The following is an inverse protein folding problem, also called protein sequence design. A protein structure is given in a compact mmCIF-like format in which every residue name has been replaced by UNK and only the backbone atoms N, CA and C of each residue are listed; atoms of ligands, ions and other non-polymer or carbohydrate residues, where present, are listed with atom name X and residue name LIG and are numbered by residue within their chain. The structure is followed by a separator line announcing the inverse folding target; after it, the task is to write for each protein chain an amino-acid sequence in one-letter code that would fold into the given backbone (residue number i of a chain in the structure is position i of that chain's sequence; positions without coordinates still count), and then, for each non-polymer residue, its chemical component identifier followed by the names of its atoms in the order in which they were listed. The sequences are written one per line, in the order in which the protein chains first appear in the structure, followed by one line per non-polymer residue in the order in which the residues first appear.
data_IF_604913920170
#
_entry.id   IF_604913920170
#
_cell.length_a   1.000
_cell.length_b   1.000
_cell.length_c   1.000
_cell.angle_alpha   90.00
_cell.angle_beta   90.00
_cell.angle_gamma   90.00
#
_symmetry.space_group_name_H-M   'P 1'
#
loop_
_entity.id
_entity.type
_entity.pdbx_description
1 polymer ?
#
# COMPACT_ATOMS: atom_id res chain seq x y z
N UNK A 1 14.05 -5.77 -6.40
CA UNK A 1 14.92 -4.82 -6.00
C UNK A 1 15.89 -4.62 -5.50
N UNK A 2 17.19 -4.13 -5.71
CA UNK A 2 18.63 -3.83 -5.45
C UNK A 2 18.87 -3.56 -4.21
N UNK A 3 19.56 -4.38 -3.63
CA UNK A 3 19.92 -3.62 -1.75
C UNK A 3 18.90 -3.56 -1.12
N UNK A 4 17.69 -3.76 -1.30
CA UNK A 4 16.41 -3.49 -0.31
C UNK A 4 16.06 -2.54 -0.86
N UNK A 5 16.41 -2.04 -2.00
CA UNK A 5 15.46 -0.80 -2.56
C UNK A 5 14.23 -1.14 -3.54
N UNK A 6 13.21 -0.52 -3.53
CA UNK A 6 12.14 -0.86 -4.98
C UNK A 6 12.73 -0.38 -5.79
N UNK A 7 13.22 -0.40 -6.80
CA UNK A 7 13.96 0.27 -8.07
C UNK A 7 12.90 0.42 -9.26
N UNK A 8 11.86 -0.30 -9.39
CA UNK A 8 10.47 -0.28 -10.39
C UNK A 8 9.51 -0.01 -10.01
N UNK A 9 8.57 0.42 -10.58
CA UNK A 9 6.73 -0.12 -9.72
C UNK A 9 6.44 -1.25 -10.03
N UNK A 10 5.71 -1.62 -8.87
CA UNK A 10 5.40 -2.69 -8.75
C UNK A 10 4.35 -3.11 -9.16
N UNK A 11 2.92 -3.08 -9.81
CA UNK A 11 1.86 -3.36 -9.76
C UNK A 11 0.74 -4.56 -8.55
N UNK A 12 0.45 -4.06 -7.93
CA UNK A 12 -0.38 -5.21 -6.97
C UNK A 12 -1.49 -5.07 -7.43
N UNK A 13 -2.57 -6.13 -7.33
CA UNK A 13 -4.18 -6.69 -7.63
C UNK A 13 -4.64 -6.03 -6.34
N UNK A 14 -4.21 -5.46 -5.39
CA UNK A 14 -5.09 -4.71 -3.73
C UNK A 14 -4.17 -3.92 -3.41
N UNK A 15 -4.72 -3.22 -2.42
CA UNK A 15 -3.86 -2.29 -2.10
C UNK A 15 -3.45 -2.61 -0.62
N UNK A 16 -3.94 -3.71 -0.08
CA UNK A 16 -3.74 -4.78 0.92
C UNK A 16 -2.58 -5.93 0.74
N UNK A 17 -1.94 -5.97 -0.69
CA UNK A 17 -1.36 -6.92 -1.09
C UNK A 17 -0.07 -6.00 -1.45
N UNK A 18 -0.18 -4.84 -1.73
CA UNK A 18 0.82 -3.50 -1.62
C UNK A 18 1.52 -3.16 -0.01
N UNK A 19 -0.15 -3.23 0.55
CA UNK A 19 0.55 -3.08 1.98
C UNK A 19 1.53 -4.35 3.25
N UNK A 20 1.35 -5.29 2.64
CA UNK A 20 1.73 -6.64 3.31
C UNK A 20 3.41 -6.81 2.55
N UNK A 21 3.54 -5.75 1.42
CA UNK A 21 4.83 -5.66 0.73
C UNK A 21 5.56 -5.07 0.85
N UNK A 22 5.26 -4.00 1.65
CA UNK A 22 5.73 -2.85 2.55
C UNK A 22 6.28 -3.27 3.89
N UNK A 23 5.18 -3.74 4.84
CA UNK A 23 5.32 -4.07 6.00
C UNK A 23 6.14 -5.37 6.81
N UNK A 24 5.87 -6.51 5.60
CA UNK A 24 6.36 -7.89 5.60
C UNK A 24 5.43 -8.65 6.61
N UNK A 25 4.49 -7.41 6.85
CA UNK A 25 3.26 -8.99 7.38
C UNK A 25 1.86 -8.31 6.57
N UNK A 26 0.79 -9.45 6.70
CA UNK A 26 -0.58 -9.31 6.48
C UNK A 26 -1.00 -7.69 7.02
N UNK A 27 -1.98 -6.72 6.47
CA UNK A 27 -2.04 -6.00 6.52
C UNK A 27 -3.68 -5.62 6.26
N UNK A 28 -4.70 -4.65 6.54
CA UNK A 28 -5.47 -3.86 5.69
C UNK A 28 -5.17 -2.63 4.94
N UNK A 29 -4.96 -3.00 3.78
CA UNK A 29 -4.32 -1.49 3.15
C UNK A 29 -5.50 -0.82 2.85
N UNK A 30 -6.46 -1.16 3.23
CA UNK A 30 -7.52 -0.03 2.86
C UNK A 30 -7.83 1.23 3.88
N UNK A 31 -7.67 0.88 5.20
CA UNK A 31 -7.39 1.07 6.74
C UNK A 31 -5.99 2.24 6.20
N UNK A 32 -5.18 1.70 6.22
CA UNK A 32 -3.35 2.06 6.31
C UNK A 32 -2.88 2.91 5.65
N UNK A 33 -3.30 3.08 4.14
CA UNK A 33 -2.70 3.77 3.38
C UNK A 33 -3.83 5.10 3.11
N UNK A 34 -2.78 6.45 2.89
CA UNK A 34 -3.87 7.87 3.18
C UNK A 34 -3.49 8.47 1.63
N UNK A 35 -4.25 8.87 1.64
CA UNK A 35 -4.43 10.51 0.42
C UNK A 35 -3.83 11.60 1.05
N UNK A 36 -3.40 12.29 0.29
CA UNK A 36 -2.49 13.45 0.62
C UNK A 36 -3.40 14.81 1.78
N UNK A 37 -4.50 14.68 1.50
CA UNK A 37 -5.84 15.34 2.47
C UNK A 37 -5.87 14.27 3.96
N UNK A 38 -5.00 12.97 4.27
CA UNK A 38 -4.85 12.09 5.47
C UNK A 38 -6.27 11.39 5.13
N UNK A 39 -7.20 11.16 4.12
CA UNK A 39 -8.34 9.88 4.59
C UNK A 39 -7.71 8.92 4.23
N UNK A 40 -7.99 7.47 4.69
CA UNK A 40 -7.82 6.13 4.31
C UNK A 40 -8.29 6.18 2.74
N UNK A 41 -7.85 4.78 2.12
CA UNK A 41 -8.56 4.46 1.08
C UNK A 41 -9.98 4.32 1.11
N UNK A 42 -10.16 3.56 2.34
CA UNK A 42 -11.84 3.12 2.48
C UNK A 42 -11.88 4.39 2.66
N UNK A 43 -12.14 5.44 2.94
CA UNK A 43 -12.62 6.61 3.22
C UNK A 43 -13.12 7.43 1.54
N UNK A 44 -11.85 7.43 1.14
CA UNK A 44 -11.56 8.02 -0.52
C UNK A 44 -12.78 7.04 -1.05
N UNK A 45 -13.22 5.63 -1.16
CA UNK A 45 -13.64 4.82 -2.11
C UNK A 45 -15.23 5.56 -2.00
N UNK A 46 -15.69 5.61 -3.42
CA UNK A 46 -16.80 6.02 -3.36
C UNK A 46 -17.85 4.54 -3.41
#
# INVERSE_FOLDING_TARGET
MKNGDVIRDVPFGSPSAAAGFVLGSSCNGWEKWRTSDGKTLKEARA
#
